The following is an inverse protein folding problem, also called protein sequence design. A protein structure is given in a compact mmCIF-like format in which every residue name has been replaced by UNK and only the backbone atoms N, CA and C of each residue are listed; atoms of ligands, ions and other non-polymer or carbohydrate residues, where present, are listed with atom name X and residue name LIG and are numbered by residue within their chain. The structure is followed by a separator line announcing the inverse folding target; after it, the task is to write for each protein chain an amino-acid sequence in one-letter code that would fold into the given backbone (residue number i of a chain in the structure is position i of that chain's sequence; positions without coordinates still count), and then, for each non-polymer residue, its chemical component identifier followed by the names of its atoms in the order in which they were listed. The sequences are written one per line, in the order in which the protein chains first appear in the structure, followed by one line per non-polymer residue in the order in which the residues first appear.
data_IF_493945192297
#
_entry.id   IF_493945192297
#
_cell.length_a   1.000
_cell.length_b   1.000
_cell.length_c   1.000
_cell.angle_alpha   90.00
_cell.angle_beta   90.00
_cell.angle_gamma   90.00
#
_symmetry.space_group_name_H-M   'P 1'
#
loop_
_entity.id
_entity.type
_entity.pdbx_description
1 polymer ?
#
# COMPACT_ATOMS: atom_id res chain seq x y z
N UNK A 1 -9.23 -10.40 52.36
CA UNK A 1 -8.64 -10.12 53.88
C UNK A 1 -7.09 -10.06 53.02
N UNK A 2 -6.41 -8.81 53.51
CA UNK A 2 -4.94 -8.43 53.25
C UNK A 2 -4.65 -8.87 52.26
N UNK A 3 -3.53 -7.66 51.83
CA UNK A 3 -2.15 -7.34 50.80
C UNK A 3 -1.41 -7.37 51.98
N UNK A 4 -0.09 -7.65 51.13
CA UNK A 4 1.15 -6.44 51.62
C UNK A 4 2.26 -6.38 50.59
N UNK A 5 2.70 -5.43 50.52
CA UNK A 5 3.63 -5.09 49.21
C UNK A 5 5.16 -4.86 50.39
N UNK A 6 6.44 -4.95 49.34
CA UNK A 6 6.99 -3.75 49.74
C UNK A 6 7.98 -3.64 48.35
N UNK A 7 7.56 -2.46 47.94
CA UNK A 7 8.76 -1.37 47.41
C UNK A 7 10.07 -1.06 47.83
N UNK A 8 11.43 -0.91 47.58
CA UNK A 8 12.27 0.20 48.28
C UNK A 8 12.83 0.43 46.72
N UNK A 9 13.46 1.74 47.16
CA UNK A 9 13.96 2.74 45.87
C UNK A 9 15.24 3.09 46.30
N UNK A 10 15.56 3.23 44.89
CA UNK A 10 16.92 4.24 44.55
C UNK A 10 17.81 4.52 45.14
N UNK A 11 19.63 4.76 44.96
CA UNK A 11 20.49 5.72 45.37
C UNK A 11 20.72 6.40 44.07
N UNK A 12 20.87 7.47 43.75
CA UNK A 12 22.20 8.27 42.97
C UNK A 12 22.86 9.17 43.60
N UNK A 13 24.75 9.14 43.63
CA UNK A 13 25.71 10.12 43.83
C UNK A 13 26.60 10.16 43.05
N UNK A 14 26.51 11.37 42.24
CA UNK A 14 27.67 12.19 42.54
C UNK A 14 28.97 12.35 42.64
N UNK A 15 29.57 12.24 41.07
CA UNK A 15 30.25 13.52 41.00
C UNK A 15 31.89 13.89 41.29
N UNK A 16 32.78 14.33 40.46
CA UNK A 16 34.00 15.48 40.61
C UNK A 16 35.17 14.87 39.54
N UNK A 17 35.91 15.43 38.62
CA UNK A 17 36.19 16.97 38.29
C UNK A 17 37.66 16.92 37.44
N UNK A 18 37.58 17.71 36.45
CA UNK A 18 38.69 18.19 36.12
C UNK A 18 39.49 17.53 35.25
N UNK A 19 40.54 17.87 34.16
CA UNK A 19 40.93 19.44 33.46
C UNK A 19 41.55 19.30 32.32
N UNK A 20 41.68 19.91 31.40
CA UNK A 20 42.11 20.76 30.30
C UNK A 20 43.46 20.50 29.36
N UNK A 21 43.36 20.42 28.46
CA UNK A 21 43.71 21.31 27.62
C UNK A 21 44.00 20.92 25.91
N UNK A 22 43.49 22.04 24.78
CA UNK A 22 44.21 22.42 23.85
C UNK A 22 44.39 22.66 22.53
N UNK A 23 43.89 22.28 21.45
CA UNK A 23 43.35 23.58 20.94
C UNK A 23 43.36 23.32 18.80
N UNK A 24 42.40 24.53 18.54
CA UNK A 24 42.78 24.94 17.39
C UNK A 24 41.63 24.53 16.09
N UNK A 25 41.07 25.53 15.53
CA UNK A 25 41.11 25.93 14.07
C UNK A 25 39.47 25.97 13.15
N UNK A 26 38.86 26.77 13.14
CA UNK A 26 37.92 27.09 11.92
C UNK A 26 36.73 27.01 11.50
N UNK A 27 35.66 27.68 11.73
CA UNK A 27 33.95 27.82 11.52
C UNK A 27 34.10 27.58 10.20
N UNK A 28 32.54 27.73 9.70
CA UNK A 28 31.12 28.48 10.42
C UNK A 28 29.88 27.63 9.69
N UNK A 29 28.95 27.56 10.57
CA UNK A 29 27.12 27.83 10.37
C UNK A 29 26.43 27.80 11.42
N UNK A 30 25.67 28.38 11.95
CA UNK A 30 24.63 28.16 13.07
C UNK A 30 23.59 28.37 11.94
N UNK A 31 22.67 27.15 12.49
CA UNK A 31 21.37 27.35 11.74
C UNK A 31 20.59 28.25 11.75
N UNK A 32 19.87 28.50 10.98
CA UNK A 32 18.67 29.69 11.05
C UNK A 32 17.44 29.21 11.52
N UNK A 33 17.40 29.75 12.83
CA UNK A 33 16.25 29.54 13.58
C UNK A 33 15.17 30.76 13.17
N UNK A 34 13.69 29.89 12.33
CA UNK A 34 12.54 30.57 11.68
C UNK A 34 11.81 30.54 13.58
N UNK A 35 11.64 31.36 14.25
CA UNK A 35 10.49 31.92 15.32
C UNK A 35 8.79 32.23 14.44
N UNK A 36 8.04 31.70 14.65
CA UNK A 36 6.70 31.93 14.44
C UNK A 36 6.33 32.52 15.15
N UNK A 37 6.09 34.25 15.05
CA UNK A 37 5.32 35.25 15.84
C UNK A 37 3.70 35.16 15.83
N UNK A 38 3.33 34.64 16.24
CA UNK A 38 1.90 34.91 16.54
C UNK A 38 1.41 36.02 16.74
N UNK A 39 0.88 36.88 15.86
CA UNK A 39 0.23 37.99 16.29
C UNK A 39 -1.33 37.87 16.44
N UNK A 40 -1.83 37.72 17.85
CA UNK A 40 -2.97 37.87 17.48
C UNK A 40 -3.38 39.18 17.62
N UNK A 41 -4.26 40.12 16.99
CA UNK A 41 -5.03 41.31 17.00
C UNK A 41 -6.09 41.76 16.44
N UNK A 42 -7.44 41.48 17.98
CA UNK A 42 -8.25 41.89 18.17
C UNK A 42 -9.05 43.37 17.50
N UNK A 43 -9.89 43.65 17.03
CA UNK A 43 -10.49 45.10 17.03
C UNK A 43 -11.82 44.96 16.16
N UNK A 44 -12.81 45.68 16.76
CA UNK A 44 -14.13 45.32 16.56
C UNK A 44 -15.51 46.20 15.72
N UNK A 45 -16.17 45.52 15.77
CA UNK A 45 -17.50 45.78 15.20
C UNK A 45 -17.77 47.40 15.33
N UNK A 46 -18.64 48.03 14.32
CA UNK A 46 -19.40 49.28 14.19
C UNK A 46 -19.92 49.79 13.05
N UNK A 47 -21.30 49.85 12.76
CA UNK A 47 -22.23 50.13 11.89
C UNK A 47 -21.89 51.08 10.82
N UNK A 48 -23.10 51.10 9.47
CA UNK A 48 -23.79 51.98 8.72
C UNK A 48 -23.14 52.63 8.32
N UNK A 49 -23.37 53.08 6.80
CA UNK A 49 -23.88 54.38 5.83
C UNK A 49 -23.11 54.61 4.88
N UNK A 50 -23.56 54.81 3.67
CA UNK A 50 -23.69 55.41 2.40
C UNK A 50 -22.42 55.10 1.61
N UNK A 51 -22.96 55.46 0.34
CA UNK A 51 -22.47 54.73 -1.36
C UNK A 51 -21.89 55.69 -1.73
N UNK A 52 -20.66 54.57 -2.78
CA UNK A 52 -20.21 55.59 -4.07
C UNK A 52 -20.12 54.77 -4.64
N UNK A 53 -20.38 54.83 -6.14
CA UNK A 53 -19.88 54.34 -7.01
C UNK A 53 -19.13 53.94 -7.95
N UNK A 54 -18.13 53.07 -7.85
CA UNK A 54 -16.96 53.26 -8.54
C UNK A 54 -16.92 52.46 -9.59
N UNK A 55 -16.59 53.13 -10.66
CA UNK A 55 -16.75 52.86 -12.15
C UNK A 55 -15.56 51.64 -12.09
N UNK A 56 -15.54 50.45 -12.66
CA UNK A 56 -14.98 49.55 -12.80
C UNK A 56 -14.94 49.93 -14.57
N UNK A 57 -13.32 49.88 -14.67
CA UNK A 57 -13.74 49.72 -16.19
C UNK A 57 -13.04 48.72 -16.50
N UNK A 58 -13.75 47.56 -17.30
CA UNK A 58 -14.00 46.12 -17.59
C UNK A 58 -13.14 46.34 -18.68
N UNK A 59 -11.83 45.82 -18.28
CA UNK A 59 -10.67 44.86 -18.47
C UNK A 59 -11.26 43.92 -19.73
N UNK A 60 -11.90 43.73 -21.23
CA UNK A 60 -12.10 42.37 -21.85
C UNK A 60 -11.15 41.49 -21.71
N UNK A 61 -10.70 40.62 -21.07
CA UNK A 61 -10.04 39.72 -20.94
C UNK A 61 -10.86 38.93 -22.81
N UNK A 62 -9.79 38.82 -23.42
CA UNK A 62 -10.91 37.83 -24.45
C UNK A 62 -10.69 36.34 -23.82
N UNK A 63 -12.07 36.02 -23.98
CA UNK A 63 -12.40 34.80 -23.92
C UNK A 63 -11.66 33.78 -24.75
N UNK A 64 -10.16 33.22 -24.42
CA UNK A 64 -9.84 32.29 -25.67
C UNK A 64 -10.86 30.99 -25.51
N UNK A 65 -12.03 30.78 -26.24
CA UNK A 65 -12.77 29.44 -26.35
C UNK A 65 -11.90 27.93 -26.28
N UNK A 66 -12.20 27.66 -25.07
CA UNK A 66 -11.68 26.08 -24.35
C UNK A 66 -12.43 25.24 -25.14
N UNK A 67 -11.54 24.89 -26.17
CA UNK A 67 -12.73 23.49 -26.80
C UNK A 67 -12.31 22.59 -25.75
N UNK A 68 -13.79 21.93 -25.56
CA UNK A 68 -13.96 20.93 -24.37
C UNK A 68 -13.13 19.60 -25.04
N UNK A 69 -12.33 19.65 -24.52
CA UNK A 69 -10.96 18.20 -24.36
C UNK A 69 -11.58 17.24 -24.45
N UNK A 70 -11.61 16.57 -26.01
CA UNK A 70 -12.10 15.23 -25.95
C UNK A 70 -11.60 14.41 -25.43
N UNK A 71 -11.43 14.21 -23.82
CA UNK A 71 -11.33 12.92 -23.36
C UNK A 71 -11.14 11.86 -24.03
N UNK A 72 -10.73 11.51 -24.62
CA UNK A 72 -10.48 9.55 -25.31
C UNK A 72 -10.52 9.21 -24.15
N UNK A 73 -11.75 8.77 -24.15
CA UNK A 73 -11.63 7.28 -22.94
C UNK A 73 -10.86 6.47 -23.48
N UNK A 74 -9.69 6.79 -22.54
CA UNK A 74 -8.98 5.50 -22.54
C UNK A 74 -9.44 3.91 -22.99
N UNK A 75 -8.99 3.33 -24.23
CA UNK A 75 -9.92 2.45 -24.70
C UNK A 75 -10.38 1.32 -23.76
N UNK A 76 -11.50 0.38 -23.79
CA UNK A 76 -11.55 -0.34 -22.86
C UNK A 76 -10.35 -1.34 -22.22
N UNK A 77 -10.10 -1.37 -20.76
CA UNK A 77 -9.26 -1.86 -20.21
C UNK A 77 -8.53 -2.63 -20.89
N UNK A 78 -7.39 -3.02 -21.36
CA UNK A 78 -7.12 -3.87 -22.48
C UNK A 78 -7.76 -5.44 -22.12
N UNK A 79 -8.60 -6.26 -22.53
CA UNK A 79 -8.99 -7.38 -22.39
C UNK A 79 -7.64 -8.02 -22.28
N UNK A 80 -7.17 -8.81 -21.23
CA UNK A 80 -6.61 -9.82 -20.69
C UNK A 80 -6.27 -10.81 -22.01
N UNK A 81 -4.85 -10.89 -22.67
CA UNK A 81 -4.85 -11.67 -23.64
C UNK A 81 -4.65 -12.92 -23.01
N UNK A 82 -5.91 -13.78 -23.94
CA UNK A 82 -6.00 -15.14 -23.68
C UNK A 82 -5.08 -15.86 -23.44
N UNK A 83 -4.41 -16.62 -22.64
CA UNK A 83 -2.67 -17.40 -22.68
C UNK A 83 -2.63 -17.79 -24.27
N UNK A 84 -1.47 -17.90 -24.82
CA UNK A 84 -1.10 -18.82 -25.93
C UNK A 84 -0.50 -20.30 -25.67
N UNK A 85 -1.04 -20.35 -24.26
CA UNK A 85 -0.86 -21.78 -24.06
C UNK A 85 -2.40 -22.57 -23.66
N UNK A 86 -2.72 -23.43 -23.79
CA UNK A 86 -4.61 -23.95 -23.59
C UNK A 86 -4.91 -23.96 -22.51
N UNK A 87 -3.72 -23.65 -21.38
CA UNK A 87 -4.24 -24.07 -20.01
C UNK A 87 -4.23 -22.61 -18.98
N UNK A 88 -4.83 -23.10 -17.76
CA UNK A 88 -5.04 -21.84 -16.91
C UNK A 88 -3.45 -21.80 -16.23
N UNK A 89 -3.43 -20.59 -15.84
CA UNK A 89 -2.26 -19.20 -15.42
C UNK A 89 -2.51 -19.98 -13.83
N UNK A 90 -1.59 -21.14 -13.15
CA UNK A 90 -1.35 -21.75 -11.80
C UNK A 90 -0.84 -21.07 -10.61
N UNK A 91 -1.84 -20.86 -9.94
CA UNK A 91 -1.34 -19.78 -8.43
C UNK A 91 -1.19 -20.38 -7.54
N UNK A 92 -0.25 -20.21 -6.75
CA UNK A 92 -0.37 -20.40 -5.15
C UNK A 92 0.01 -18.83 -4.53
N UNK A 93 -0.80 -18.89 -3.45
CA UNK A 93 -1.29 -17.61 -2.47
C UNK A 93 0.18 -18.04 -1.45
N UNK A 94 0.82 -16.87 -1.33
CA UNK A 94 1.25 -17.34 0.07
C UNK A 94 0.89 -16.10 1.09
N UNK A 95 0.06 -16.42 2.30
CA UNK A 95 -0.53 -15.52 3.40
C UNK A 95 -2.00 -14.86 2.99
N UNK A 96 -2.68 -15.70 3.57
CA UNK A 96 -4.34 -15.64 3.77
C UNK A 96 -4.84 -15.03 4.38
N UNK A 97 -4.33 -13.10 3.87
CA UNK A 97 -4.79 -12.26 4.76
C UNK A 97 -5.88 -11.29 4.07
N UNK A 98 -5.83 -10.00 3.72
CA UNK A 98 -6.93 -8.87 3.11
C UNK A 98 -6.83 -9.13 1.76
N UNK A 99 -5.38 -9.19 1.39
CA UNK A 99 -5.33 -9.18 -0.25
C UNK A 99 -5.33 -10.77 -0.44
N UNK A 100 -4.94 -11.84 -0.20
CA UNK A 100 -4.64 -12.98 -0.55
C UNK A 100 -6.21 -13.98 -0.37
N UNK A 101 -6.83 -13.59 0.56
CA UNK A 101 -8.62 -13.88 0.35
C UNK A 101 -9.26 -13.45 -0.81
N UNK A 102 -8.92 -12.03 -1.15
CA UNK A 102 -9.81 -11.35 -2.55
C UNK A 102 -9.04 -11.28 -3.93
N UNK A 103 -7.67 -11.96 -3.53
CA UNK A 103 -6.59 -12.56 -5.06
C UNK A 103 -7.68 -13.71 -5.27
N UNK A 104 -7.68 -14.35 -3.99
CA UNK A 104 -8.72 -15.80 -4.20
C UNK A 104 -10.17 -15.63 -5.20
N UNK A 105 -10.84 -14.76 -4.20
CA UNK A 105 -11.94 -14.51 -4.23
C UNK A 105 -12.22 -14.07 -6.03
N UNK A 106 -11.35 -13.27 -6.48
CA UNK A 106 -11.51 -12.49 -7.90
C UNK A 106 -10.74 -13.71 -8.76
N UNK A 107 -9.96 -14.56 -8.63
CA UNK A 107 -9.55 -16.18 -9.45
C UNK A 107 -10.62 -16.87 -9.39
N UNK A 108 -11.27 -16.99 -8.70
CA UNK A 108 -12.68 -17.83 -8.57
C UNK A 108 -13.51 -17.72 -9.96
N UNK A 109 -13.56 -16.47 -9.48
CA UNK A 109 -14.23 -15.81 -11.52
C UNK A 109 -13.83 -15.68 -12.65
N UNK A 110 -12.53 -16.58 -12.34
CA UNK A 110 -11.54 -15.85 -13.97
C UNK A 110 -11.87 -17.31 -14.24
N UNK A 111 -11.99 -17.15 -15.71
CA UNK A 111 -11.16 -18.41 -16.58
C UNK A 111 -10.03 -19.03 -16.72
N UNK A 112 -9.33 -18.04 -16.64
CA UNK A 112 -7.51 -18.17 -17.07
C UNK A 112 -6.30 -18.70 -15.93
N UNK A 113 -7.35 -18.14 -14.87
CA UNK A 113 -6.57 -18.65 -13.36
C UNK A 113 -6.87 -19.34 -12.98
N UNK A 114 -6.05 -20.24 -12.39
CA UNK A 114 -6.48 -21.44 -11.19
C UNK A 114 -5.64 -20.97 -10.04
N UNK A 115 -6.39 -21.01 -8.81
CA UNK A 115 -5.36 -20.88 -7.41
C UNK A 115 -5.14 -22.60 -6.81
N UNK A 116 -4.12 -22.99 -6.85
CA UNK A 116 -3.82 -24.30 -6.65
C UNK A 116 -3.35 -24.36 -4.96
N UNK A 117 -2.84 -24.14 -4.61
CA UNK A 117 -2.52 -23.89 -3.04
C UNK A 117 -2.15 -22.03 -2.72
N UNK A 118 -2.46 -22.50 -1.36
CA UNK A 118 -2.62 -21.66 0.19
C UNK A 118 -1.86 -21.94 0.88
N UNK A 119 -0.85 -21.04 1.46
CA UNK A 119 0.11 -21.10 2.53
C UNK A 119 -0.08 -20.15 3.43
N UNK A 120 -0.39 -20.52 5.03
CA UNK A 120 -0.25 -19.44 5.99
C UNK A 120 -0.23 -20.46 7.30
N UNK A 121 0.99 -19.68 8.10
CA UNK A 121 1.23 -20.26 9.16
C UNK A 121 0.74 -20.27 10.51
N UNK A 122 -0.34 -19.26 10.04
CA UNK A 122 -1.29 -18.91 11.23
C UNK A 122 -2.98 -19.08 10.97
N UNK A 123 -3.27 -20.09 10.29
CA UNK A 123 -4.31 -20.15 9.73
C UNK A 123 -4.61 -21.81 9.51
N UNK A 124 -5.72 -22.50 10.58
CA UNK A 124 -5.86 -23.71 9.71
C UNK A 124 -7.09 -23.73 8.38
N UNK A 125 -7.40 -24.95 7.82
CA UNK A 125 -8.02 -25.01 6.61
C UNK A 125 -9.38 -24.92 7.22
N UNK A 126 -10.13 -24.86 8.41
CA UNK A 126 -11.55 -24.83 9.22
C UNK A 126 -11.90 -23.02 9.31
N UNK A 127 -10.72 -22.29 9.82
CA UNK A 127 -10.77 -21.24 10.18
C UNK A 127 -10.62 -20.50 8.33
N UNK A 128 -9.94 -21.31 7.87
CA UNK A 128 -9.75 -20.29 6.16
C UNK A 128 -10.87 -20.32 5.87
N UNK A 129 -11.73 -21.37 5.46
CA UNK A 129 -12.93 -21.04 4.97
C UNK A 129 -14.34 -20.05 5.49
N UNK A 130 -13.76 -20.27 7.00
CA UNK A 130 -14.86 -18.89 7.49
C UNK A 130 -14.63 -18.13 7.04
N UNK A 131 -13.31 -17.32 7.04
CA UNK A 131 -12.86 -15.92 6.82
C UNK A 131 -12.76 -15.72 5.63
N UNK A 132 -12.86 -16.66 4.18
CA UNK A 132 -13.55 -16.82 3.42
C UNK A 132 -15.11 -16.57 3.02
N UNK A 133 -15.68 -17.11 3.52
CA UNK A 133 -17.02 -16.83 3.56
C UNK A 133 -17.44 -15.88 3.96
N UNK A 134 -16.95 -15.50 5.13
CA UNK A 134 -17.53 -14.16 5.88
C UNK A 134 -16.24 -13.09 5.71
N UNK A 135 -17.03 -11.63 4.76
CA UNK A 135 -15.90 -10.74 4.83
C UNK A 135 -16.61 -9.50 4.86
N UNK A 136 -16.30 -8.96 5.91
CA UNK A 136 -17.08 -7.74 6.60
C UNK A 136 -17.24 -6.30 5.69
N UNK A 137 -16.04 -6.00 4.70
CA UNK A 137 -16.33 -5.50 3.59
C UNK A 137 -16.46 -5.48 2.57
N UNK A 138 -16.41 -6.65 1.64
CA UNK A 138 -16.94 -7.30 0.89
C UNK A 138 -18.34 -8.09 0.12
N UNK A 139 -18.56 -8.35 2.04
CA UNK A 139 -19.99 -9.34 2.26
C UNK A 139 -19.72 -10.85 1.79
N UNK A 140 -20.65 -11.72 2.15
CA UNK A 140 -20.84 -12.78 1.78
C UNK A 140 -20.24 -13.51 0.71
N UNK A 141 -19.40 -14.79 0.88
CA UNK A 141 -19.05 -15.05 -0.81
C UNK A 141 -20.22 -15.88 -1.38
N UNK A 142 -20.56 -15.40 -2.41
CA UNK A 142 -21.38 -15.89 -3.00
C UNK A 142 -21.62 -17.70 -3.53
N UNK A 143 -19.99 -17.81 -3.61
CA UNK A 143 -19.84 -19.73 -4.04
C UNK A 143 -19.95 -20.75 -2.21
N UNK A 144 -19.29 -22.06 -2.82
CA UNK A 144 -19.55 -22.61 -2.05
C UNK A 144 -18.27 -22.73 -1.57
N UNK A 145 -18.00 -22.61 -0.42
CA UNK A 145 -16.48 -23.00 0.43
C UNK A 145 -16.86 -24.12 1.54
N UNK A 146 -15.78 -24.91 1.40
CA UNK A 146 -15.64 -25.56 2.70
C UNK A 146 -13.99 -26.22 2.94
N UNK A 147 -13.62 -26.77 4.04
CA UNK A 147 -12.62 -27.66 4.29
C UNK A 147 -12.90 -28.94 4.30
N UNK A 148 -12.10 -29.73 3.81
CA UNK A 148 -12.21 -31.35 3.67
C UNK A 148 -11.69 -31.89 4.38
N UNK A 149 -10.60 -31.35 4.42
CA UNK A 149 -9.42 -32.09 5.52
C UNK A 149 -8.53 -30.77 6.11
N UNK A 150 -7.55 -31.30 6.94
CA UNK A 150 -6.61 -29.79 7.28
C UNK A 150 -5.75 -29.14 6.29
N UNK A 151 -5.67 -29.93 5.41
CA UNK A 151 -4.64 -29.85 4.20
C UNK A 151 -5.01 -29.44 3.12
N UNK A 152 -6.85 -29.41 2.63
CA UNK A 152 -7.90 -28.96 1.65
C UNK A 152 -8.95 -28.17 1.83
N UNK A 153 -8.52 -27.20 1.01
CA UNK A 153 -9.88 -26.36 0.83
C UNK A 153 -11.02 -26.62 -0.61
N UNK A 154 -11.75 -26.89 -0.23
CA UNK A 154 -12.86 -27.07 -1.53
C UNK A 154 -13.84 -26.21 -1.47
N UNK A 155 -13.30 -24.88 -2.79
CA UNK A 155 -14.39 -23.79 -3.85
C UNK A 155 -14.83 -24.65 -4.96
N UNK A 156 -16.14 -24.00 -4.77
CA UNK A 156 -17.12 -24.61 -5.91
C UNK A 156 -16.57 -26.14 -6.75
N UNK A 157 -16.44 -26.70 -5.75
CA UNK A 157 -16.02 -28.17 -6.40
C UNK A 157 -14.54 -28.44 -6.36
N UNK A 158 -13.75 -27.49 -6.47
CA UNK A 158 -11.95 -27.27 -7.25
C UNK A 158 -11.57 -27.28 -6.17
N UNK A 159 -10.23 -28.39 -5.59
CA UNK A 159 -9.57 -28.78 -4.55
C UNK A 159 -8.24 -27.12 -4.68
N UNK A 160 -7.83 -26.85 -3.26
CA UNK A 160 -6.98 -26.34 -3.26
C UNK A 160 -6.07 -26.79 -2.14
N UNK A 161 -4.76 -27.08 -2.46
CA UNK A 161 -4.30 -27.47 -1.53
C UNK A 161 -3.82 -26.34 -0.20
N UNK A 162 -3.83 -26.78 1.16
CA UNK A 162 -3.22 -25.92 2.47
C UNK A 162 -2.05 -26.13 2.91
N UNK A 163 -1.32 -25.30 3.35
CA UNK A 163 0.15 -25.47 4.02
C UNK A 163 0.34 -24.43 5.13
N UNK A 164 0.97 -25.06 6.22
CA UNK A 164 1.30 -23.76 7.43
C UNK A 164 3.35 -23.93 7.54
N UNK A 165 3.84 -22.98 6.39
CA UNK A 165 5.13 -22.61 6.75
C UNK A 165 5.22 -21.82 7.11
N UNK A 166 6.11 -21.58 7.94
CA UNK A 166 6.57 -20.38 8.24
C UNK A 166 7.82 -20.00 7.30
N UNK A 167 8.80 -20.86 6.40
CA UNK A 167 9.71 -20.24 5.59
C UNK A 167 9.42 -20.54 4.45
N UNK A 168 9.24 -19.15 3.32
CA UNK A 168 8.86 -19.85 2.39
C UNK A 168 9.01 -20.58 1.24
N UNK A 169 10.77 -20.97 1.50
CA UNK A 169 11.24 -22.17 0.63
C UNK A 169 11.08 -23.91 1.06
N UNK A 170 10.30 -23.79 2.05
CA UNK A 170 9.63 -25.13 2.64
C UNK A 170 8.50 -25.08 2.00
N UNK A 171 7.91 -24.40 1.42
CA UNK A 171 6.47 -24.53 0.24
C UNK A 171 6.66 -25.40 -0.44
N UNK A 172 6.19 -26.42 -0.78
CA UNK A 172 6.37 -27.55 -2.25
C UNK A 172 5.60 -27.10 -3.42
N UNK A 173 5.68 -25.62 -3.89
CA UNK A 173 4.96 -25.03 -4.70
C UNK A 173 4.86 -25.77 -6.05
N UNK A 174 6.27 -26.88 -6.28
CA UNK A 174 6.13 -27.66 -7.54
C UNK A 174 5.55 -28.85 -7.54
N UNK A 175 5.52 -29.06 -6.05
CA UNK A 175 4.31 -30.48 -5.91
C UNK A 175 3.14 -30.30 -6.26
N UNK A 176 2.70 -28.91 -5.67
CA UNK A 176 1.21 -28.55 -5.49
C UNK A 176 0.73 -27.87 -7.04
N UNK A 177 2.26 -28.16 -7.97
CA UNK A 177 1.47 -27.32 -9.31
C UNK A 177 1.77 -25.86 -9.11
N UNK A 178 1.71 -24.98 -8.51
CA UNK A 178 1.61 -23.68 -8.69
C UNK A 178 3.08 -23.06 -9.33
N UNK A 179 3.08 -22.39 -10.33
CA UNK A 179 3.77 -21.69 -11.14
C UNK A 179 4.14 -20.50 -10.93
N UNK A 180 3.11 -19.80 -10.27
CA UNK A 180 2.89 -18.25 -9.83
C UNK A 180 2.69 -18.12 -8.45
N UNK A 181 3.57 -17.46 -7.72
CA UNK A 181 3.37 -16.96 -6.17
C UNK A 181 2.96 -15.47 -6.15
N UNK A 182 1.52 -15.73 -5.62
CA UNK A 182 1.46 -14.31 -4.64
C UNK A 182 2.01 -14.26 -3.51
N UNK A 183 3.32 -13.48 -3.69
CA UNK A 183 3.45 -13.05 -1.94
C UNK A 183 2.48 -11.60 -0.97
N UNK A 184 1.68 -12.35 -0.21
CA UNK A 184 0.65 -11.24 0.10
C UNK A 184 0.92 -11.48 1.51
N UNK A 185 1.86 -11.88 2.02
CA UNK A 185 2.11 -11.96 3.69
C UNK A 185 2.52 -10.10 4.39
N UNK A 186 3.09 -9.78 3.50
CA UNK A 186 3.86 -8.43 3.59
C UNK A 186 4.65 -8.30 4.56
N UNK A 187 5.58 -9.41 5.00
CA UNK A 187 7.07 -9.84 5.61
C UNK A 187 7.95 -10.12 4.34
N UNK A 188 7.65 -10.44 3.28
CA UNK A 188 8.64 -10.83 1.97
C UNK A 188 9.16 -10.22 1.31
N UNK A 189 9.14 -8.53 1.35
CA UNK A 189 8.98 -7.62 0.03
C UNK A 189 10.05 -7.21 -0.40
N UNK A 190 11.06 -8.42 -0.03
CA UNK A 190 12.57 -7.65 -0.81
C UNK A 190 12.50 -8.78 -2.24
N UNK A 191 13.14 -8.82 -3.22
CA UNK A 191 13.96 -9.77 -4.11
C UNK A 191 14.06 -10.85 -3.91
N UNK A 192 15.63 -10.99 -2.76
CA UNK A 192 16.57 -11.98 -1.98
C UNK A 192 15.12 -12.84 -1.11
N UNK A 193 14.18 -12.44 -0.25
CA UNK A 193 13.25 -12.92 0.60
C UNK A 193 12.23 -13.67 -0.35
N UNK A 194 11.53 -13.10 -1.26
CA UNK A 194 10.55 -13.26 -2.17
C UNK A 194 11.08 -14.86 -2.95
N UNK A 195 12.81 -14.49 -3.35
CA UNK A 195 13.34 -15.76 -4.18
C UNK A 195 13.11 -16.88 -3.47
N UNK A 196 12.98 -17.21 -1.65
CA UNK A 196 12.46 -17.97 -1.33
C UNK A 196 11.57 -19.07 -1.97
N UNK A 197 10.56 -18.55 -2.37
CA UNK A 197 9.38 -19.34 -2.96
C UNK A 197 9.84 -20.23 -4.24
N UNK A 198 10.78 -19.47 -4.75
CA UNK A 198 11.51 -20.65 -6.19
C UNK A 198 12.09 -21.89 -5.75
N UNK A 199 12.49 -21.86 -4.73
CA UNK A 199 13.61 -23.12 -3.89
C UNK A 199 12.40 -24.18 -3.78
N UNK A 200 11.16 -23.20 -3.65
CA UNK A 200 9.69 -24.65 -3.27
C UNK A 200 9.08 -24.59 -4.39
N UNK A 201 9.84 -24.25 -6.02
CA UNK A 201 9.04 -25.00 -7.19
C UNK A 201 8.12 -23.96 -8.14
N UNK A 202 8.27 -23.21 -7.30
CA UNK A 202 7.65 -22.15 -8.22
C UNK A 202 8.39 -21.12 -9.34
N UNK A 203 7.78 -20.97 -10.21
CA UNK A 203 8.85 -20.21 -11.51
C UNK A 203 8.75 -18.26 -11.35
N UNK A 204 7.85 -17.95 -10.70
CA UNK A 204 7.58 -16.37 -10.50
C UNK A 204 6.71 -16.19 -9.45
N UNK A 205 7.45 -14.88 -8.44
CA UNK A 205 6.72 -14.49 -7.88
C UNK A 205 6.27 -12.88 -7.88
N UNK A 206 4.61 -12.68 -7.25
CA UNK A 206 4.49 -11.45 -7.18
C UNK A 206 4.68 -11.45 -6.19
N UNK A 207 4.82 -9.88 -5.50
CA UNK A 207 4.88 -9.16 -4.47
C UNK A 207 3.53 -8.17 -4.34
N UNK A 208 2.99 -8.56 -3.63
CA UNK A 208 1.79 -7.52 -3.05
C UNK A 208 1.42 -6.47 -2.61
N UNK A 209 2.91 -5.54 -2.47
CA UNK A 209 3.58 -4.39 -1.91
C UNK A 209 4.54 -3.84 -2.39
N UNK A 210 5.38 -2.60 -2.28
CA UNK A 210 6.37 -1.85 -3.04
C UNK A 210 7.34 -2.74 -2.68
N UNK A 211 8.40 -2.69 -3.42
CA UNK A 211 9.44 -3.61 -2.92
C UNK A 211 10.69 -2.88 -2.80
N UNK A 212 11.57 -2.58 -2.22
CA UNK A 212 12.61 -1.68 -2.57
C UNK A 212 13.56 -2.60 -3.02
N UNK A 213 13.70 -3.34 -3.96
CA UNK A 213 14.92 -3.59 -4.86
C UNK A 213 14.10 -4.39 -6.18
N UNK A 214 12.95 -5.12 -5.85
CA UNK A 214 11.93 -5.66 -6.73
C UNK A 214 11.48 -4.82 -8.00
N UNK A 215 11.55 -4.76 -9.08
CA UNK A 215 10.88 -4.21 -10.05
C UNK A 215 9.26 -3.96 -10.02
N UNK A 216 9.24 -2.69 -10.00
CA UNK A 216 7.28 -2.36 -9.86
C UNK A 216 7.05 -2.33 -11.15
N UNK A 217 5.22 -3.13 -11.25
CA UNK A 217 4.46 -2.93 -12.55
C UNK A 217 3.22 -2.19 -11.93
N UNK A 218 2.45 -1.54 -13.00
CA UNK A 218 1.32 -0.96 -12.52
C UNK A 218 0.90 -0.93 -14.24
N UNK A 219 -0.24 -2.16 -14.17
CA UNK A 219 -0.80 -2.31 -14.87
C UNK A 219 -1.68 -1.02 -16.01
N UNK A 220 -1.59 -0.90 -17.36
CA UNK A 220 -1.96 0.06 -17.80
C UNK A 220 -0.67 1.55 -18.37
N UNK A 221 0.21 1.28 -17.31
CA UNK A 221 1.01 2.24 -17.24
C UNK A 221 3.13 1.76 -17.74
N UNK A 222 3.10 0.75 -17.26
CA UNK A 222 4.67 0.55 -17.92
C UNK A 222 4.55 -0.82 -17.77
N UNK A 223 3.49 -1.99 -17.72
CA UNK A 223 3.42 -3.61 -18.16
C UNK A 223 4.50 -4.09 -19.08
N UNK A 224 4.31 -3.30 -20.12
CA UNK A 224 4.86 -3.58 -21.37
C UNK A 224 6.68 -3.88 -21.08
N UNK A 225 7.29 -3.26 -20.17
CA UNK A 225 8.46 -3.21 -19.73
C UNK A 225 9.13 -4.27 -19.00
N UNK A 226 8.12 -5.53 -18.89
CA UNK A 226 8.28 -6.75 -18.26
C UNK A 226 9.13 -7.27 -18.76
N UNK A 227 10.34 -8.14 -18.14
CA UNK A 227 11.22 -9.10 -19.29
C UNK A 227 10.89 -10.39 -18.49
N UNK A 228 10.41 -11.64 -19.41
CA UNK A 228 10.39 -12.96 -18.82
C UNK A 228 11.88 -13.18 -17.71
N UNK A 229 12.98 -12.76 -18.09
CA UNK A 229 13.79 -12.65 -16.92
C UNK A 229 13.78 -12.82 -15.51
N UNK A 230 12.50 -11.42 -15.79
CA UNK A 230 12.39 -11.32 -14.10
C UNK A 230 11.56 -12.13 -13.47
N UNK A 231 11.96 -12.96 -12.66
CA UNK A 231 11.65 -14.25 -11.96
C UNK A 231 10.39 -13.44 -10.29
N UNK A 232 11.50 -12.27 -10.04
CA UNK A 232 10.46 -11.69 -8.64
C UNK A 232 10.06 -10.24 -9.49
N UNK A 233 8.72 -9.82 -9.05
CA UNK A 233 8.51 -8.80 -9.55
C UNK A 233 7.55 -7.73 -8.56
N UNK A 234 6.96 -6.85 -7.87
CA UNK A 234 6.13 -6.18 -7.37
C UNK A 234 5.13 -5.63 -8.25
N UNK A 235 3.73 -5.78 -7.60
CA UNK A 235 2.37 -5.16 -7.83
C UNK A 235 2.20 -3.63 -7.48
N UNK A 236 3.11 -2.64 -7.32
CA UNK A 236 3.46 -1.81 -6.26
C UNK A 236 1.97 -1.69 -5.08
N UNK A 237 1.83 -0.41 -4.98
CA UNK A 237 1.00 0.13 -3.86
C UNK A 237 -0.44 0.49 -4.59
N UNK A 238 -1.70 -0.14 -3.66
CA UNK A 238 -2.74 0.49 -4.12
C UNK A 238 -2.59 1.50 -4.82
N UNK A 239 -2.37 2.66 -4.00
CA UNK A 239 -1.94 4.01 -3.68
C UNK A 239 -1.03 4.18 -4.88
N UNK A 240 0.02 3.61 -5.36
CA UNK A 240 0.43 3.63 -6.97
C UNK A 240 -0.06 2.99 -7.89
N UNK A 241 -0.95 2.97 -7.79
CA UNK A 241 -1.82 1.55 -9.09
C UNK A 241 -3.04 2.93 -9.23
N UNK A 242 -3.40 3.51 -7.94
CA UNK A 242 -4.36 4.90 -8.42
C UNK A 242 -3.70 5.78 -8.83
N UNK A 243 -2.90 6.26 -8.55
CA UNK A 243 -1.90 7.76 -9.21
C UNK A 243 -1.40 7.65 -10.22
N UNK A 244 -0.30 6.65 -10.22
CA UNK A 244 -0.02 5.87 -11.65
C UNK A 244 -0.61 6.41 -13.13
N UNK A 245 -1.95 6.03 -13.47
CA UNK A 245 -2.60 5.71 -14.67
C UNK A 245 -3.16 7.81 -14.78
N UNK A 246 -3.27 8.24 -13.76
CA UNK A 246 -3.79 9.27 -13.77
C UNK A 246 -2.76 10.53 -14.14
N UNK A 247 -1.18 10.19 -13.43
CA UNK A 247 -0.07 10.83 -13.52
C UNK A 247 0.58 10.60 -14.99
N UNK A 248 0.58 9.47 -15.81
CA UNK A 248 0.87 9.13 -17.18
C UNK A 248 -0.07 10.21 -18.09
N UNK A 249 -1.61 10.06 -17.81
CA UNK A 249 -1.97 10.97 -18.80
C UNK A 249 -1.77 12.29 -18.99
N UNK A 250 -1.78 12.63 -17.63
CA UNK A 250 -1.83 14.06 -17.29
C UNK A 250 -0.33 14.54 -17.93
N UNK A 251 0.60 13.94 -17.80
CA UNK A 251 1.92 13.91 -18.22
C UNK A 251 2.30 14.18 -19.81
N UNK A 252 1.37 13.15 -20.12
CA UNK A 252 1.88 13.08 -21.54
C UNK A 252 0.79 14.11 -22.77
N UNK A 253 0.54 14.34 -22.23
CA UNK A 253 -0.77 15.41 -22.59
C UNK A 253 -0.62 16.92 -22.28
N UNK A 254 0.03 17.29 -21.08
CA UNK A 254 0.63 18.80 -20.51
C UNK A 254 1.56 18.51 -20.26
N UNK A 255 2.45 17.63 -19.85
CA UNK A 255 3.86 17.78 -18.90
C UNK A 255 4.20 18.17 -17.68
N UNK A 256 3.87 16.88 -16.29
CA UNK A 256 3.93 17.33 -15.16
C UNK A 256 5.55 18.01 -14.89
N UNK A 257 6.01 18.96 -14.33
CA UNK A 257 6.96 19.47 -14.06
C UNK A 257 7.50 19.16 -12.42
N UNK A 258 6.31 19.28 -11.92
CA UNK A 258 6.49 19.11 -10.22
C UNK A 258 5.02 18.79 -9.83
N UNK A 259 4.94 17.95 -8.56
CA UNK A 259 3.76 17.05 -8.21
C UNK A 259 3.57 16.95 -6.65
N UNK A 260 3.03 17.66 -5.63
CA UNK A 260 2.48 16.87 -4.82
C UNK A 260 1.21 15.75 -4.46
N UNK A 261 1.52 14.84 -3.83
CA UNK A 261 0.48 13.80 -3.54
C UNK A 261 0.09 13.90 -2.24
N UNK A 262 -0.98 13.43 -1.98
CA UNK A 262 -1.51 13.18 -0.63
C UNK A 262 -2.78 12.20 -0.60
N UNK A 263 -2.99 11.14 0.17
CA UNK A 263 -3.69 9.84 -0.32
C UNK A 263 -5.05 10.35 1.00
N UNK A 264 -6.02 9.78 1.04
CA UNK A 264 -7.06 9.61 2.25
C UNK A 264 -6.79 7.95 2.46
N UNK A 265 -6.23 7.24 3.22
CA UNK A 265 -6.64 5.66 2.81
C UNK A 265 -6.76 5.12 3.99
N UNK A 266 -8.07 4.09 3.65
CA UNK A 266 -8.78 3.30 4.65
C UNK A 266 -7.95 2.67 5.33
N UNK A 267 -7.81 1.97 6.85
CA UNK A 267 -7.66 1.46 7.15
C UNK A 267 -7.24 0.04 7.02
N UNK A 268 -5.65 -0.09 7.49
CA UNK A 268 -5.20 -1.29 7.00
C UNK A 268 -4.78 -2.62 8.21
N UNK A 269 -4.35 -3.70 8.15
CA UNK A 269 -4.11 -4.53 9.16
C UNK A 269 -3.16 -4.38 10.30
N UNK A 270 -2.11 -3.14 9.63
CA UNK A 270 -1.10 -3.08 10.76
C UNK A 270 -1.35 -2.11 11.67
N UNK A 271 -2.13 -1.32 11.28
CA UNK A 271 -2.89 0.29 12.02
C UNK A 271 -3.52 -1.36 13.56
N UNK A 272 -3.58 -0.44 15.00
CA UNK A 272 -4.25 -0.91 15.72
C UNK A 272 -5.77 -0.26 16.43
N UNK A 273 -6.38 -1.34 16.97
CA UNK A 273 -7.52 -1.07 17.26
C UNK A 273 -7.49 -0.04 18.74
N UNK A 274 -6.31 0.02 19.48
CA UNK A 274 -6.38 0.60 20.58
C UNK A 274 -4.42 0.93 20.68
N UNK A 275 -4.20 2.22 21.41
CA UNK A 275 -3.46 2.65 21.65
C UNK A 275 -1.87 1.37 21.84
N UNK A 276 -1.03 1.04 20.98
CA UNK A 276 0.06 0.67 21.28
C UNK A 276 1.45 0.95 20.50
N UNK A 277 2.51 -0.28 20.83
CA UNK A 277 3.97 0.05 19.99
C UNK A 277 3.86 -0.31 18.62
N UNK A 278 4.35 0.73 17.48
CA UNK A 278 4.11 0.27 16.58
C UNK A 278 5.46 0.15 15.92
N UNK A 279 5.97 -0.25 14.69
CA UNK A 279 7.01 -1.56 13.93
C UNK A 279 7.72 -0.38 13.17
N UNK A 280 6.74 0.73 12.89
CA UNK A 280 6.29 1.70 11.36
C UNK A 280 6.64 3.43 11.50
N UNK A 281 5.96 3.58 12.43
CA UNK A 281 5.95 4.97 12.82
C UNK A 281 4.69 5.36 14.09
N UNK A 282 5.23 6.14 15.09
CA UNK A 282 4.96 6.46 16.70
C UNK A 282 3.16 7.02 16.20
N UNK A 283 3.37 7.64 15.42
CA UNK A 283 1.49 7.90 14.76
C UNK A 283 0.67 7.18 14.21
N UNK A 284 0.95 6.15 13.82
CA UNK A 284 0.48 4.93 13.17
C UNK A 284 0.41 3.92 14.92
N UNK A 285 0.47 4.45 15.91
CA UNK A 285 0.25 3.83 17.23
C UNK A 285 -0.69 4.64 17.64
N UNK A 286 -1.32 5.76 17.31
CA UNK A 286 -2.75 6.43 17.52
C UNK A 286 -4.37 6.01 16.73
N UNK A 287 -5.32 5.71 17.48
CA UNK A 287 -6.03 4.79 16.94
C UNK A 287 -6.76 5.35 15.53
N UNK A 288 -7.65 4.44 15.28
CA UNK A 288 -8.29 4.44 13.61
C UNK A 288 -9.38 6.11 12.97
N UNK A 289 -8.48 6.28 12.07
CA UNK A 289 -8.37 7.61 11.20
C UNK A 289 -7.59 8.51 10.52
N UNK A 290 -7.61 8.22 9.28
CA UNK A 290 -6.87 9.16 8.81
C UNK A 290 -7.24 10.06 7.69
N UNK A 291 -7.70 11.19 7.44
CA UNK A 291 -8.05 11.88 5.92
C UNK A 291 -6.93 12.94 5.55
N UNK A 292 -6.55 12.94 4.32
CA UNK A 292 -5.59 13.88 3.62
C UNK A 292 -5.93 13.67 1.79
N UNK A 293 -6.05 15.44 1.34
CA UNK A 293 -6.40 15.31 0.25
C UNK A 293 -5.73 15.52 -1.04
N UNK A 294 -5.96 15.43 -2.20
CA UNK A 294 -5.11 15.39 -3.48
C UNK A 294 -5.33 16.90 -4.40
N UNK A 295 -4.05 17.40 -4.06
CA UNK A 295 -3.72 18.84 -4.92
C UNK A 295 -2.32 19.01 -5.84
N UNK A 296 -2.78 18.56 -7.08
CA UNK A 296 -2.00 18.76 -8.17
C UNK A 296 -1.98 19.87 -8.68
N UNK A 297 -0.86 20.58 -8.03
CA UNK A 297 -0.49 22.12 -8.83
C UNK A 297 0.00 21.69 -10.34
N UNK A 298 -0.40 21.64 -11.32
CA UNK A 298 -0.13 22.00 -12.11
C UNK A 298 0.33 23.50 -12.53
N UNK A 299 1.63 23.93 -12.66
CA UNK A 299 2.38 25.14 -12.60
C UNK A 299 2.74 25.09 -14.24
N UNK A 300 1.86 25.76 -15.27
CA UNK A 300 1.69 26.19 -16.21
C UNK A 300 2.36 27.43 -16.29
N UNK A 301 4.27 27.07 -17.03
CA UNK A 301 4.69 28.44 -17.47
C UNK A 301 4.08 28.84 -18.90
N UNK A 302 3.21 29.78 -18.52
CA UNK A 302 2.48 30.80 -19.91
C UNK A 302 3.71 31.20 -19.77
#
# INVERSE_FOLDING_TARGET
MAASSAVLRSAASHVLGGSRFGGGGGGPSEPIKISCVRSLSSAPNHSSGFGAAISTSSRKSGARSIQPIKATATAAPPSVPKSSSGGKTKVGINGFGRIGRLVLRIATARDDIEVVAVNDPFIDAKYMAYMFKYDSTHGLFKGTIQAVDESTLEINGKRISVTNKRDPAEIPWGNLGAEYVVESSGVFTTTEKASAHLKGGAKKVVISAPSADAPMFVVGVNEKTYQPSMNVVSNASCTTNCLAPLAKVVHEEFGIVEGLMTTVHATTATQKTVDGPSMKIGEEAEGLVRISFLVLLVQQRL
#
